data_IF_366258828589
#
_entry.id   IF_366258828589
#
_cell.length_a   1.000
_cell.length_b   1.000
_cell.length_c   1.000
_cell.angle_alpha   90.00
_cell.angle_beta   90.00
_cell.angle_gamma   90.00
#
_symmetry.space_group_name_H-M   'P 1'
#
loop_
_entity.id
_entity.type
_entity.pdbx_description
1 polymer ?
#
# COMPACT_ATOMS: atom_id res chain seq x y z
N UNK A 1 -10.19 0.87 -1.65
CA UNK A 1 -9.79 2.24 -0.23
C UNK A 1 -8.37 2.27 0.33
N UNK A 2 -8.06 3.32 0.21
CA UNK A 2 -6.86 3.87 0.46
C UNK A 2 -6.84 5.20 1.59
N UNK A 3 -5.76 5.59 2.30
CA UNK A 3 -4.83 6.68 3.20
C UNK A 3 -3.97 7.36 3.12
N UNK A 4 -3.48 7.95 3.58
CA UNK A 4 -2.43 8.78 4.03
C UNK A 4 -2.67 9.72 5.29
N UNK A 5 -1.51 9.05 6.05
CA UNK A 5 -1.59 9.73 7.28
C UNK A 5 0.06 10.09 7.86
N UNK A 6 0.32 10.88 8.75
CA UNK A 6 1.57 11.43 9.29
C UNK A 6 1.21 10.20 10.55
N UNK A 7 3.13 9.81 10.39
CA UNK A 7 3.19 8.66 11.11
C UNK A 7 4.28 9.03 11.85
N UNK A 8 4.84 8.52 13.03
CA UNK A 8 5.72 8.81 14.30
C UNK A 8 5.25 9.56 15.44
N UNK A 9 6.58 9.81 16.23
CA UNK A 9 6.26 10.45 17.68
C UNK A 9 6.12 12.06 16.67
N UNK A 10 6.75 12.28 16.26
CA UNK A 10 7.33 13.81 15.68
C UNK A 10 6.29 14.05 14.33
N UNK A 11 5.63 13.28 13.77
CA UNK A 11 5.23 13.29 12.37
C UNK A 11 5.78 13.38 11.44
N UNK A 12 7.21 13.09 11.01
CA UNK A 12 8.42 13.09 10.21
C UNK A 12 7.94 12.15 8.97
N UNK A 13 7.30 10.87 9.47
CA UNK A 13 6.74 9.97 8.42
C UNK A 13 5.18 10.14 7.81
N UNK A 14 5.12 9.63 7.02
CA UNK A 14 3.57 9.43 6.21
C UNK A 14 3.49 7.98 6.13
N UNK A 15 2.44 7.28 6.74
CA UNK A 15 2.07 5.85 6.21
C UNK A 15 0.98 5.89 5.56
N UNK A 16 1.04 5.43 4.21
CA UNK A 16 -0.07 4.99 3.29
C UNK A 16 -0.12 3.71 3.17
N UNK A 17 -1.30 3.55 3.37
CA UNK A 17 -2.43 2.40 3.15
C UNK A 17 -3.25 2.04 2.33
N UNK A 18 -3.23 1.17 1.44
CA UNK A 18 -4.79 0.90 0.63
C UNK A 18 -5.13 -0.64 1.02
N UNK A 19 -6.63 -0.70 0.25
CA UNK A 19 -6.98 -2.54 0.55
C UNK A 19 -7.53 -2.15 -0.86
N UNK A 20 -6.87 -3.83 -1.57
CA UNK A 20 -7.65 -3.80 -3.08
C UNK A 20 -8.19 -5.18 -2.93
N UNK A 21 -9.03 -5.43 -3.75
CA UNK A 21 -10.10 -6.65 -3.96
C UNK A 21 -9.08 -7.79 -4.56
N UNK A 22 -9.09 -8.69 -3.50
CA UNK A 22 -8.71 -10.10 -4.34
C UNK A 22 -9.45 -11.06 -5.47
N UNK A 23 -8.67 -10.86 -6.79
CA UNK A 23 -9.49 -11.62 -7.62
C UNK A 23 -9.80 -13.00 -7.27
N UNK A 24 -11.33 -13.07 -7.71
CA UNK A 24 -11.71 -14.09 -8.24
C UNK A 24 -12.35 -14.97 -6.38
N UNK A 25 -12.66 -13.56 -5.75
CA UNK A 25 -12.51 -13.82 -4.27
C UNK A 25 -13.80 -12.54 -3.38
N UNK A 26 -15.04 -12.73 -4.08
CA UNK A 26 -16.06 -11.61 -3.62
C UNK A 26 -15.54 -11.78 -2.09
N UNK A 27 -15.34 -10.16 -1.76
CA UNK A 27 -15.46 -9.94 -0.14
C UNK A 27 -14.15 -10.01 0.34
N UNK A 28 -12.76 -10.75 -0.51
CA UNK A 28 -11.88 -10.70 0.36
C UNK A 28 -10.71 -9.20 -0.32
N UNK A 29 -10.60 -8.91 0.70
CA UNK A 29 -9.58 -7.35 0.55
C UNK A 29 -7.93 -7.95 0.94
N UNK A 30 -6.76 -7.67 0.16
CA UNK A 30 -5.40 -7.28 1.09
C UNK A 30 -5.10 -5.97 1.18
N UNK A 31 -4.71 -6.11 2.12
CA UNK A 31 -4.15 -5.09 2.86
C UNK A 31 -2.42 -4.71 2.29
N UNK A 32 -1.82 -3.64 2.19
CA UNK A 32 -1.14 -2.90 1.66
C UNK A 32 -0.37 -1.33 2.23
N UNK A 33 0.88 -1.92 2.78
CA UNK A 33 1.18 -0.91 3.33
C UNK A 33 3.06 -0.04 3.62
N UNK A 34 3.11 1.06 3.61
CA UNK A 34 4.46 1.44 3.71
C UNK A 34 4.65 2.73 4.31
N UNK A 35 5.82 2.88 4.85
CA UNK A 35 6.04 3.87 5.68
C UNK A 35 7.23 4.50 5.29
N UNK A 36 7.29 5.93 4.72
CA UNK A 36 8.33 6.69 4.26
C UNK A 36 8.30 8.40 4.55
N UNK A 37 9.19 8.79 4.75
CA UNK A 37 9.64 10.31 4.95
C UNK A 37 8.90 11.41 4.02
N UNK A 38 8.31 11.09 2.60
CA UNK A 38 8.04 11.76 2.04
C UNK A 38 6.73 10.94 1.60
N UNK A 39 5.66 11.63 1.24
CA UNK A 39 4.55 11.19 1.03
C UNK A 39 4.11 10.02 0.08
N UNK A 40 4.98 10.78 -1.25
CA UNK A 40 5.36 10.28 -2.57
C UNK A 40 6.15 8.80 -2.88
N UNK A 41 6.82 8.86 -1.37
CA UNK A 41 7.20 7.30 -1.45
C UNK A 41 7.17 6.33 -1.02
N UNK A 42 6.37 6.62 -0.03
CA UNK A 42 5.17 5.69 0.42
C UNK A 42 3.88 5.24 -0.58
N UNK A 43 3.42 6.44 -1.10
CA UNK A 43 2.43 5.48 -1.98
C UNK A 43 3.34 4.55 -2.94
N UNK A 44 4.44 5.33 -4.12
CA UNK A 44 5.44 4.20 -4.79
C UNK A 44 5.50 2.88 -4.13
N UNK A 45 5.79 3.03 -2.82
CA UNK A 45 6.60 0.93 -2.32
C UNK A 45 5.26 0.72 -2.12
N UNK A 46 4.33 1.22 -2.09
CA UNK A 46 2.94 0.00 -2.07
C UNK A 46 2.67 -0.06 -3.08
N UNK A 47 3.00 0.62 -4.49
CA UNK A 47 2.33 0.77 -5.80
C UNK A 47 3.29 -0.48 -6.22
N UNK A 48 4.70 -0.30 -5.96
CA UNK A 48 5.85 -1.41 -6.06
C UNK A 48 5.54 -2.44 -5.52
N UNK A 49 4.91 -2.73 -4.22
CA UNK A 49 4.58 -3.71 -3.53
C UNK A 49 3.29 -4.50 -4.83
N UNK A 50 2.52 -4.36 -4.81
CA UNK A 50 1.12 -4.08 -5.82
C UNK A 50 1.64 -4.84 -6.57
N UNK A 51 2.33 -4.19 -8.00
CA UNK A 51 2.67 -4.91 -8.93
C UNK A 51 3.53 -6.06 -9.11
N UNK A 52 4.52 -6.05 -8.29
CA UNK A 52 5.42 -7.24 -7.76
C UNK A 52 4.36 -8.43 -7.45
N UNK A 53 3.33 -8.20 -6.78
CA UNK A 53 2.39 -9.00 -6.51
C UNK A 53 1.94 -9.77 -7.94
N UNK A 54 1.14 -8.84 -8.67
CA UNK A 54 0.37 -9.42 -9.75
C UNK A 54 1.53 -9.66 -10.87
N UNK A 55 2.74 -9.55 -11.04
CA UNK A 55 3.45 -9.64 -11.91
C UNK A 55 3.67 -11.54 -11.44
N UNK A 56 3.69 -11.99 -10.12
CA UNK A 56 3.86 -13.25 -9.79
C UNK A 56 2.87 -13.74 -10.19
N UNK A 57 1.58 -13.64 -10.01
CA UNK A 57 0.30 -14.19 -10.41
C UNK A 57 0.19 -14.31 -11.87
N UNK A 58 0.83 -13.39 -12.47
CA UNK A 58 0.55 -13.76 -14.09
C UNK A 58 1.44 -14.10 -14.99
N UNK A 59 1.75 -15.33 -14.06
CA UNK A 59 2.37 -16.28 -14.27
C UNK A 59 1.89 -17.39 -14.09
#
# INVERSE_FOLDING_TARGET
YYRMEKWGADGRLYRFYCDTAVAGQPGMVRHWEAVAEHPEMAMLQVLSQIEAAQARQGM
#
